data_IF_894561532869
#
_entry.id   IF_894561532869
#
_cell.length_a   1.000
_cell.length_b   1.000
_cell.length_c   1.000
_cell.angle_alpha   90.00
_cell.angle_beta   90.00
_cell.angle_gamma   90.00
#
_symmetry.space_group_name_H-M   'P 1'
#
loop_
_entity.id
_entity.type
_entity.pdbx_description
1 polymer ?
#
# COMPACT_ATOMS: atom_id res chain seq x y z
N UNK A 1 7.05 -4.79 -33.16
CA UNK A 1 5.80 -4.23 -31.67
C UNK A 1 6.83 -4.33 -30.74
N UNK A 2 7.39 -3.03 -30.64
CA UNK A 2 8.32 -2.38 -29.06
C UNK A 2 7.59 -3.31 -27.88
N UNK A 3 8.47 -4.70 -27.20
CA UNK A 3 8.06 -5.06 -26.11
C UNK A 3 8.72 -4.22 -25.36
N UNK A 4 8.45 -3.48 -24.44
CA UNK A 4 8.79 -3.33 -23.30
C UNK A 4 8.63 -3.59 -22.39
N UNK A 5 10.17 -4.30 -22.32
CA UNK A 5 10.72 -5.23 -21.60
C UNK A 5 10.52 -4.54 -20.00
N UNK A 6 9.58 -4.42 -19.39
CA UNK A 6 9.57 -4.07 -17.86
C UNK A 6 10.74 -4.22 -17.21
N UNK A 7 11.05 -2.85 -16.69
CA UNK A 7 12.23 -2.95 -15.98
C UNK A 7 11.89 -3.01 -14.51
N UNK A 8 11.28 -3.78 -13.72
CA UNK A 8 10.69 -4.14 -12.43
C UNK A 8 11.31 -2.87 -11.29
N UNK A 9 12.32 -2.18 -11.51
CA UNK A 9 12.52 -1.25 -11.02
C UNK A 9 11.73 0.11 -10.73
N UNK A 10 11.13 0.28 -12.65
CA UNK A 10 11.10 1.37 -12.78
C UNK A 10 9.04 1.16 -12.54
N UNK A 11 8.79 0.23 -12.78
CA UNK A 11 7.46 -0.26 -11.93
C UNK A 11 7.56 0.21 -10.57
N UNK A 12 8.53 -0.06 -9.74
CA UNK A 12 8.68 0.15 -8.15
C UNK A 12 8.25 1.78 -7.87
N UNK A 13 8.68 2.47 -9.32
CA UNK A 13 9.30 4.25 -9.02
C UNK A 13 7.77 4.79 -9.40
N UNK A 14 7.37 4.11 -10.45
CA UNK A 14 6.18 4.52 -11.10
C UNK A 14 4.69 4.54 -9.88
N UNK A 15 5.18 3.46 -9.19
CA UNK A 15 3.84 2.87 -8.04
C UNK A 15 3.96 4.25 -6.78
N UNK A 16 5.74 4.39 -6.36
CA UNK A 16 6.11 5.64 -5.44
C UNK A 16 5.51 6.84 -5.63
N UNK A 17 5.87 7.00 -7.19
CA UNK A 17 5.28 8.20 -7.54
C UNK A 17 3.74 8.67 -7.46
N UNK A 18 2.96 7.58 -8.43
CA UNK A 18 1.37 7.36 -7.82
C UNK A 18 1.27 7.77 -6.58
N UNK A 19 1.71 6.67 -5.44
CA UNK A 19 1.23 7.14 -4.03
C UNK A 19 1.69 8.46 -3.52
N UNK A 20 2.86 8.79 -3.84
CA UNK A 20 3.11 10.53 -3.77
C UNK A 20 1.74 11.51 -3.88
N UNK A 21 1.49 11.16 -5.40
CA UNK A 21 0.98 12.49 -6.30
C UNK A 21 -0.47 12.29 -6.27
N UNK A 22 -1.17 11.26 -5.93
CA UNK A 22 -2.56 10.62 -5.56
C UNK A 22 -3.23 11.42 -3.90
N UNK A 23 -4.66 11.72 -4.85
CA UNK A 23 -5.17 12.11 -3.12
C UNK A 23 -5.83 10.88 -3.18
N UNK A 24 -6.02 9.40 -3.99
CA UNK A 24 -6.73 8.52 -3.94
C UNK A 24 -5.61 7.29 -4.78
N UNK A 25 -5.24 6.33 -3.87
CA UNK A 25 -5.17 5.60 -4.54
C UNK A 25 -5.98 4.21 -4.49
N UNK A 26 -5.97 3.57 -6.27
CA UNK A 26 -6.72 2.66 -6.51
C UNK A 26 -5.66 1.18 -6.50
N UNK A 27 -5.53 0.41 -5.56
CA UNK A 27 -4.80 -0.80 -5.85
C UNK A 27 -5.70 -2.22 -6.31
N UNK A 28 -5.40 -2.67 -7.88
CA UNK A 28 -5.81 -3.40 -8.66
C UNK A 28 -5.45 -4.93 -8.58
N UNK A 29 -5.90 -6.10 -7.78
CA UNK A 29 -5.17 -7.20 -8.28
C UNK A 29 -6.61 -8.23 -8.48
N UNK A 30 -6.12 -8.84 -9.00
CA UNK A 30 -7.29 -10.50 -9.37
C UNK A 30 -6.55 -11.66 -8.30
N UNK A 31 -8.15 -12.14 -7.98
CA UNK A 31 -8.57 -13.71 -7.06
C UNK A 31 -8.23 -13.19 -6.03
N UNK A 32 -7.64 -12.85 -5.14
CA UNK A 32 -7.95 -12.72 -3.27
C UNK A 32 -6.76 -12.21 -3.01
N UNK A 33 -6.62 -11.53 -1.68
CA UNK A 33 -5.40 -10.37 -1.32
C UNK A 33 -4.71 -11.49 -0.71
N UNK A 34 -3.24 -12.00 -1.53
CA UNK A 34 -1.92 -12.37 -1.35
C UNK A 34 -1.28 -12.38 -0.40
N UNK A 35 -0.52 -12.72 -0.09
CA UNK A 35 0.83 -12.22 0.51
C UNK A 35 1.61 -11.75 -0.27
N UNK A 36 1.62 -11.85 -1.35
CA UNK A 36 2.54 -11.36 -2.17
C UNK A 36 2.13 -9.82 -2.52
N UNK A 37 1.13 -9.89 -2.95
CA UNK A 37 0.63 -8.44 -3.23
C UNK A 37 1.13 -7.61 -1.41
N UNK A 38 0.49 -7.84 -0.69
CA UNK A 38 0.65 -8.13 0.68
C UNK A 38 2.08 -7.33 0.72
N UNK A 39 2.88 -7.98 0.57
CA UNK A 39 4.76 -7.78 0.62
C UNK A 39 5.02 -6.75 -0.42
N UNK A 40 4.48 -6.91 -1.79
CA UNK A 40 4.68 -6.06 -2.20
C UNK A 40 3.79 -4.11 -2.39
N UNK A 41 2.92 -4.42 -1.75
CA UNK A 41 2.50 -2.88 -0.96
C UNK A 41 3.57 -2.14 0.06
N UNK A 42 3.78 -3.24 0.89
CA UNK A 42 4.55 -3.11 2.41
C UNK A 42 6.05 -2.60 1.44
N UNK A 43 6.65 -2.80 0.73
CA UNK A 43 7.52 -2.55 0.42
C UNK A 43 7.57 -1.57 -0.57
N UNK A 44 6.76 -0.95 -1.62
CA UNK A 44 6.35 0.48 -2.09
C UNK A 44 6.01 1.73 -0.82
N UNK A 45 5.44 1.11 0.05
CA UNK A 45 5.19 2.02 1.53
C UNK A 45 6.35 2.53 2.14
N UNK A 46 6.98 1.24 2.10
CA UNK A 46 8.79 1.66 2.98
C UNK A 46 9.47 2.68 2.28
N UNK A 47 9.49 3.21 0.65
CA UNK A 47 10.04 3.28 0.24
C UNK A 47 9.41 4.62 0.04
N UNK A 48 8.15 4.73 -0.28
CA UNK A 48 7.47 6.28 -0.23
C UNK A 48 7.92 7.03 0.95
N UNK A 49 7.68 6.05 2.58
CA UNK A 49 8.33 6.94 3.49
C UNK A 49 9.82 7.60 3.06
N UNK A 50 10.89 6.60 2.88
CA UNK A 50 12.03 6.84 2.61
C UNK A 50 12.42 8.21 1.72
N UNK A 51 11.67 7.93 0.85
CA UNK A 51 11.44 9.27 -0.37
C UNK A 51 11.60 10.49 0.47
N UNK A 52 10.04 10.58 1.02
CA UNK A 52 9.40 11.70 1.45
C UNK A 52 10.23 12.23 2.72
N UNK A 53 11.27 11.33 3.63
CA UNK A 53 12.30 11.73 4.75
C UNK A 53 13.24 12.60 4.09
N UNK A 54 13.82 12.34 2.60
CA UNK A 54 15.19 12.61 2.22
C UNK A 54 14.52 13.95 1.06
N UNK A 55 13.11 14.03 0.90
CA UNK A 55 13.05 15.30 0.67
C UNK A 55 12.15 16.17 1.00
N UNK A 56 12.32 16.19 2.48
CA UNK A 56 12.30 17.34 3.39
C UNK A 56 13.00 18.25 3.35
N UNK A 57 13.25 19.27 3.70
CA UNK A 57 14.38 20.13 4.03
C UNK A 57 15.07 19.70 4.96
N UNK A 58 16.37 20.11 5.48
CA UNK A 58 17.26 19.76 5.75
C UNK A 58 16.61 20.84 7.27
N UNK A 59 15.98 20.33 8.38
CA UNK A 59 15.47 20.95 9.09
C UNK A 59 16.71 20.90 10.31
N UNK A 60 17.29 21.97 11.26
CA UNK A 60 18.28 21.62 12.72
C UNK A 60 17.36 21.16 13.26
N UNK A 61 18.28 20.40 14.26
CA UNK A 61 17.82 19.58 15.51
C UNK A 61 17.31 19.78 16.49
N UNK A 62 16.48 20.25 16.14
CA UNK A 62 15.23 20.84 17.45
C UNK A 62 13.64 20.42 17.01
N UNK A 63 13.60 19.47 15.93
CA UNK A 63 11.90 19.46 15.90
C UNK A 63 11.60 17.93 16.20
N UNK A 64 12.54 17.30 17.34
CA UNK A 64 12.36 16.07 17.72
C UNK A 64 10.93 15.66 17.98
N UNK A 65 9.35 16.19 16.91
CA UNK A 65 7.90 15.79 17.50
C UNK A 65 7.13 15.90 15.92
N UNK A 66 8.25 15.49 14.40
CA UNK A 66 7.73 15.77 13.65
C UNK A 66 6.91 14.16 12.59
N UNK A 67 7.25 13.17 13.71
CA UNK A 67 6.56 12.46 13.14
C UNK A 67 4.57 12.15 13.23
N UNK A 68 4.17 13.01 13.71
CA UNK A 68 2.49 13.99 13.41
C UNK A 68 2.33 14.68 12.25
N UNK A 69 2.87 15.50 11.30
CA UNK A 69 3.04 15.87 10.40
C UNK A 69 3.73 14.72 9.25
N UNK A 70 4.21 14.37 9.33
CA UNK A 70 4.17 13.01 8.55
C UNK A 70 3.17 12.23 7.70
N UNK A 71 1.93 11.98 8.41
CA UNK A 71 0.61 11.82 8.54
C UNK A 71 -0.13 11.91 7.27
N UNK A 72 0.30 13.31 6.80
CA UNK A 72 -0.73 14.46 6.17
C UNK A 72 -0.58 14.04 4.69
N UNK A 73 0.04 12.93 4.04
CA UNK A 73 -0.31 12.85 2.43
C UNK A 73 0.37 11.68 2.26
N UNK A 74 -0.84 10.21 3.29
CA UNK A 74 -0.77 9.28 2.17
C UNK A 74 -2.36 9.00 1.53
N UNK A 75 -2.59 8.85 0.22
CA UNK A 75 -4.09 9.01 -0.58
C UNK A 75 -4.78 7.92 0.20
N UNK A 76 -6.17 8.39 0.24
CA UNK A 76 -7.40 7.34 0.57
C UNK A 76 -6.78 6.04 -0.32
N UNK A 77 -6.45 4.82 0.04
CA UNK A 77 -6.64 3.55 -0.28
C UNK A 77 -7.98 2.85 -0.92
N UNK A 78 -7.77 2.39 -1.93
CA UNK A 78 -8.85 1.17 -2.07
C UNK A 78 -8.32 0.19 -2.96
N UNK A 79 -8.83 -0.93 -2.09
CA UNK A 79 -8.03 -2.23 -3.35
C UNK A 79 -9.37 -2.72 -3.72
N UNK A 80 -9.42 -2.79 -5.32
CA UNK A 80 -10.40 -3.84 -6.01
C UNK A 80 -9.50 -4.86 -6.39
N UNK A 81 -10.34 -5.92 -5.86
CA UNK A 81 -9.67 -6.93 -6.20
C UNK A 81 -11.10 -7.99 -7.06
N UNK A 82 -10.13 -7.88 -8.18
CA UNK A 82 -11.32 -8.68 -9.32
C UNK A 82 -11.18 -9.83 -9.25
N UNK A 83 -12.51 -10.80 -9.88
CA UNK A 83 -12.49 -11.95 -10.31
C UNK A 83 -12.46 -12.94 -8.56
N UNK A 84 -12.96 -12.30 -7.55
CA UNK A 84 -12.92 -12.55 -6.40
C UNK A 84 -14.37 -13.87 -6.45
N UNK A 85 -13.54 -15.09 -5.91
CA UNK A 85 -14.25 -16.13 -5.94
C UNK A 85 -14.69 -16.59 -4.21
N UNK A 86 -14.10 -15.70 -3.45
CA UNK A 86 -14.27 -16.15 -1.89
C UNK A 86 -15.54 -15.92 -1.47
N UNK A 87 -16.42 -17.20 -0.24
CA UNK A 87 -17.03 -16.31 0.27
C UNK A 87 -16.41 -15.43 1.56
N UNK A 88 -18.03 -13.97 1.68
CA UNK A 88 -17.18 -13.60 2.99
C UNK A 88 -18.11 -13.87 4.34
N UNK A 89 -17.20 -14.78 3.93
CA UNK A 89 -17.69 -15.25 5.71
C UNK A 89 -16.09 -16.21 6.51
N UNK A 90 -16.42 -15.30 8.10
CA UNK A 90 -15.82 -16.20 8.86
C UNK A 90 -16.42 -16.70 10.30
N UNK A 91 -16.22 -17.50 11.01
CA UNK A 91 -16.54 -18.28 11.95
C UNK A 91 -18.24 -18.31 11.13
N UNK A 92 -18.69 -18.66 10.63
CA UNK A 92 -19.98 -19.17 10.23
C UNK A 92 -21.17 -17.32 10.06
N UNK A 93 -20.18 -16.47 9.77
CA UNK A 93 -21.28 -14.87 9.71
C UNK A 93 -20.30 -14.43 8.49
N UNK A 94 -21.32 -14.38 7.88
CA UNK A 94 -21.35 -12.87 6.96
C UNK A 94 -20.02 -11.84 7.05
N UNK A 95 -19.47 -11.47 6.36
CA UNK A 95 -18.61 -10.44 6.59
C UNK A 95 -18.43 -9.00 5.55
N UNK A 96 -18.68 -7.78 5.63
CA UNK A 96 -18.33 -7.03 4.48
C UNK A 96 -16.89 -7.34 3.97
N UNK A 97 -17.06 -6.28 2.81
CA UNK A 97 -15.78 -6.03 2.04
C UNK A 97 -14.46 -5.36 2.70
N UNK A 98 -15.06 -4.22 3.51
CA UNK A 98 -14.32 -3.95 4.51
C UNK A 98 -13.41 -4.59 5.30
N UNK A 99 -14.42 -5.31 6.33
CA UNK A 99 -13.85 -6.79 7.02
C UNK A 99 -13.19 -7.57 6.58
N UNK A 100 -13.48 -7.95 4.82
CA UNK A 100 -11.96 -8.51 4.58
C UNK A 100 -10.81 -8.20 4.02
N UNK A 101 -11.14 -6.85 4.08
CA UNK A 101 -9.61 -6.16 3.75
C UNK A 101 -8.71 -6.02 5.45
N UNK A 102 -9.69 -5.42 5.83
CA UNK A 102 -8.70 -5.86 7.96
C UNK A 102 -8.19 -7.14 7.92
N UNK A 103 -9.33 -7.93 7.71
CA UNK A 103 -8.91 -9.21 8.40
C UNK A 103 -7.53 -9.76 7.39
N UNK A 104 -7.19 -9.07 6.05
CA UNK A 104 -6.35 -9.51 5.10
C UNK A 104 -5.37 -9.15 5.70
N UNK A 105 -5.32 -7.53 6.19
CA UNK A 105 -4.65 -6.95 7.02
C UNK A 105 -3.85 -6.54 8.59
N UNK A 106 -4.49 -7.73 8.86
CA UNK A 106 -4.16 -7.85 10.67
C UNK A 106 -2.70 -8.94 10.35
N UNK A 107 -1.86 -8.15 11.20
CA UNK A 107 -1.10 -8.97 11.36
C UNK A 107 -0.75 -9.96 12.30
N UNK A 108 -0.32 -10.94 11.34
CA UNK A 108 -0.10 -12.68 12.02
C UNK A 108 0.72 -12.16 12.80
N UNK A 109 0.42 -12.28 14.62
CA UNK A 109 1.34 -12.49 15.39
C UNK A 109 2.65 -14.04 14.93
N UNK A 110 3.61 -12.89 14.50
CA UNK A 110 4.89 -13.69 13.74
C UNK A 110 5.32 -15.21 15.12
N UNK A 111 4.95 -16.40 14.99
CA UNK A 111 5.41 -17.14 15.60
C UNK A 111 6.93 -17.75 15.84
#
# INVERSE_FOLDING_TARGET
>A
GLLFQGDTKNDTWIFVLAVLLSSTLIYNSKGIIDQQAMDQLHYVMKLTEHVKLKAAPEKSEDEVKDSEKFVLFFPTFIWAVRDFTLQLEVDGKEISEDEYLENALKLKAGK
#
